data_IF_198104509099
#
_entry.id   IF_198104509099
#
_cell.length_a   1.000
_cell.length_b   1.000
_cell.length_c   1.000
_cell.angle_alpha   90.00
_cell.angle_beta   90.00
_cell.angle_gamma   90.00
#
_symmetry.space_group_name_H-M   'P 1'
#
loop_
_entity.id
_entity.type
_entity.pdbx_description
1 polymer ?
#
# COMPACT_ATOMS: atom_id res chain seq x y z
N UNK A 1 35.23 -31.48 -23.13
CA UNK A 1 34.83 -32.33 -22.63
C UNK A 1 35.93 -33.57 -22.03
N UNK A 2 35.62 -34.52 -21.42
CA UNK A 2 36.91 -35.57 -21.15
C UNK A 2 36.00 -37.12 -21.95
N UNK A 3 36.55 -37.07 -23.43
CA UNK A 3 35.86 -38.12 -23.79
C UNK A 3 36.28 -39.59 -23.36
N UNK A 4 35.33 -39.98 -22.18
CA UNK A 4 35.41 -41.58 -21.81
C UNK A 4 34.61 -42.92 -22.47
N UNK A 5 33.32 -42.22 -23.56
CA UNK A 5 32.36 -42.94 -23.99
C UNK A 5 33.46 -43.35 -24.66
N UNK A 6 33.55 -45.33 -24.72
CA UNK A 6 34.03 -46.22 -26.17
C UNK A 6 35.44 -46.93 -25.50
N UNK A 7 35.80 -46.28 -23.85
CA UNK A 7 36.57 -46.82 -23.35
C UNK A 7 36.20 -48.30 -22.53
N UNK A 8 36.93 -49.09 -22.39
CA UNK A 8 36.65 -50.22 -21.52
C UNK A 8 38.12 -50.79 -21.33
N UNK A 9 38.01 -51.15 -20.18
CA UNK A 9 38.72 -52.25 -19.42
C UNK A 9 40.22 -51.05 -18.85
N UNK A 10 41.16 -51.83 -18.70
CA UNK A 10 42.46 -51.11 -18.65
C UNK A 10 42.91 -49.83 -19.33
N UNK A 11 41.94 -49.80 -20.56
CA UNK A 11 42.18 -48.17 -21.14
C UNK A 11 41.04 -46.62 -20.39
N UNK A 12 40.60 -47.27 -20.36
CA UNK A 12 39.12 -46.67 -19.25
C UNK A 12 39.94 -45.93 -17.77
N UNK A 13 40.45 -47.33 -17.64
CA UNK A 13 41.19 -46.71 -15.79
C UNK A 13 42.52 -45.45 -16.33
N UNK A 14 43.05 -46.14 -16.98
CA UNK A 14 44.73 -45.13 -17.44
C UNK A 14 43.54 -43.62 -17.77
N UNK A 15 43.23 -43.38 -18.53
CA UNK A 15 42.08 -42.27 -19.05
C UNK A 15 41.68 -41.59 -18.23
N UNK A 16 40.81 -42.64 -17.18
CA UNK A 16 40.58 -41.84 -15.27
C UNK A 16 41.70 -41.38 -14.61
N UNK A 17 42.60 -42.24 -14.58
CA UNK A 17 43.89 -41.64 -14.07
C UNK A 17 44.50 -40.31 -14.44
N UNK A 18 44.91 -40.36 -15.19
CA UNK A 18 45.26 -39.03 -16.43
C UNK A 18 43.93 -37.79 -16.23
N UNK A 19 42.83 -37.69 -15.99
CA UNK A 19 41.80 -36.91 -16.36
C UNK A 19 41.52 -36.78 -14.68
N UNK A 20 42.06 -37.18 -13.72
CA UNK A 20 41.61 -37.47 -11.91
C UNK A 20 41.75 -36.07 -11.50
N UNK A 21 42.62 -34.99 -12.04
CA UNK A 21 42.96 -33.80 -11.02
C UNK A 21 41.62 -32.89 -12.31
N UNK A 22 41.41 -32.77 -13.06
CA UNK A 22 40.70 -31.96 -14.47
C UNK A 22 38.94 -32.38 -13.62
N UNK A 23 38.37 -33.71 -13.38
CA UNK A 23 37.22 -34.37 -12.60
C UNK A 23 37.14 -34.05 -11.00
N UNK A 24 38.30 -33.72 -10.50
CA UNK A 24 37.98 -33.29 -8.82
C UNK A 24 37.86 -31.92 -8.87
N UNK A 25 38.70 -31.05 -10.25
CA UNK A 25 38.82 -29.67 -10.05
C UNK A 25 37.21 -29.31 -10.29
N UNK A 26 36.97 -30.18 -11.35
CA UNK A 26 35.16 -29.69 -11.64
C UNK A 26 33.90 -29.98 -10.96
N UNK A 27 34.37 -31.40 -10.23
CA UNK A 27 33.33 -31.48 -9.12
C UNK A 27 33.33 -30.21 -7.87
N UNK A 28 34.62 -29.53 -7.49
CA UNK A 28 34.46 -28.74 -6.61
C UNK A 28 33.65 -27.59 -6.99
N UNK A 29 34.19 -27.54 -8.35
CA UNK A 29 33.13 -26.19 -9.14
C UNK A 29 32.15 -26.47 -9.32
N UNK A 30 31.79 -27.14 -9.64
CA UNK A 30 29.98 -27.84 -9.56
C UNK A 30 29.46 -27.89 -8.41
N UNK A 31 30.10 -28.23 -7.13
CA UNK A 31 29.59 -27.84 -5.78
C UNK A 31 29.28 -26.57 -5.18
N UNK A 32 30.63 -26.04 -5.60
CA UNK A 32 30.12 -24.16 -5.45
C UNK A 32 29.41 -23.66 -6.21
N UNK A 33 29.23 -24.00 -7.46
CA UNK A 33 27.65 -23.86 -8.44
C UNK A 33 26.56 -23.98 -7.84
N UNK A 34 26.57 -25.25 -7.31
CA UNK A 34 25.24 -25.77 -6.77
C UNK A 34 25.13 -25.31 -5.21
N UNK A 35 25.98 -25.12 -4.31
CA UNK A 35 26.08 -24.08 -3.15
C UNK A 35 25.33 -22.56 -3.69
N UNK A 36 26.01 -21.91 -4.76
CA UNK A 36 25.85 -20.63 -4.79
C UNK A 36 24.26 -20.88 -5.21
N UNK A 37 24.02 -21.41 -5.85
CA UNK A 37 22.57 -21.21 -6.62
C UNK A 37 21.44 -21.66 -5.85
N UNK A 38 21.77 -23.04 -4.88
CA UNK A 38 20.64 -22.87 -3.41
C UNK A 38 20.77 -21.73 -2.52
N UNK A 39 21.53 -20.99 -3.10
CA UNK A 39 22.07 -19.39 -1.63
C UNK A 39 21.18 -18.78 -2.28
N UNK A 40 21.13 -18.35 -3.81
CA UNK A 40 20.60 -16.95 -4.29
C UNK A 40 19.03 -17.42 -5.04
N UNK A 41 19.03 -18.54 -5.70
CA UNK A 41 17.55 -18.84 -5.16
C UNK A 41 15.98 -18.47 -4.75
N UNK A 42 15.92 -18.51 -3.26
CA UNK A 42 15.40 -18.17 -2.57
C UNK A 42 15.05 -16.58 -3.02
N UNK A 43 16.37 -15.80 -2.89
CA UNK A 43 16.57 -14.50 -3.02
C UNK A 43 15.82 -14.09 -4.61
N UNK A 44 16.45 -14.24 -5.49
CA UNK A 44 15.34 -14.48 -6.51
C UNK A 44 13.92 -14.30 -6.54
N UNK A 45 13.58 -15.60 -6.05
CA UNK A 45 12.27 -15.38 -5.47
C UNK A 45 11.51 -14.31 -4.88
N UNK A 46 12.29 -13.94 -3.45
CA UNK A 46 11.77 -12.47 -3.22
C UNK A 46 11.80 -11.55 -3.82
N UNK A 47 12.55 -11.35 -5.11
CA UNK A 47 13.18 -9.75 -5.91
C UNK A 47 11.62 -10.21 -6.69
N UNK A 48 10.97 -11.65 -7.34
CA UNK A 48 9.60 -11.40 -8.41
C UNK A 48 9.03 -11.00 -7.20
N UNK A 49 8.76 -11.32 -6.09
CA UNK A 49 7.51 -10.91 -5.09
C UNK A 49 7.44 -9.40 -4.58
N UNK A 50 9.17 -8.93 -4.54
CA UNK A 50 9.09 -7.56 -4.76
C UNK A 50 8.36 -6.81 -5.59
N UNK A 51 9.00 -7.38 -6.79
CA UNK A 51 8.61 -6.57 -8.33
C UNK A 51 6.86 -6.55 -8.42
N UNK A 52 6.39 -7.66 -7.88
CA UNK A 52 5.24 -8.18 -8.12
C UNK A 52 4.03 -7.11 -7.71
N UNK A 53 4.55 -7.03 -6.40
CA UNK A 53 3.84 -5.81 -4.83
C UNK A 53 4.18 -4.60 -4.94
N UNK A 54 5.38 -4.16 -6.23
CA UNK A 54 5.91 -2.86 -6.18
C UNK A 54 5.64 -2.27 -7.53
N UNK A 55 4.09 -3.10 -8.54
CA UNK A 55 4.32 -3.01 -9.58
C UNK A 55 3.75 -1.41 -9.95
N UNK A 56 3.09 -0.58 -9.32
CA UNK A 56 2.69 0.80 -9.28
C UNK A 56 3.73 1.67 -9.22
N UNK A 57 5.09 1.15 -8.90
CA UNK A 57 6.06 1.88 -8.26
C UNK A 57 7.31 2.75 -9.70
N UNK A 58 7.27 3.24 -9.72
CA UNK A 58 8.76 3.67 -10.90
C UNK A 58 9.53 2.37 -10.74
N UNK A 59 10.52 2.81 -9.58
CA UNK A 59 11.45 1.79 -9.41
C UNK A 59 11.53 0.72 -9.93
N UNK A 60 10.14 -0.31 -9.87
CA UNK A 60 9.75 -1.69 -10.26
C UNK A 60 10.38 -1.81 -11.78
N UNK A 61 10.36 -0.59 -12.36
CA UNK A 61 10.36 -0.49 -13.75
C UNK A 61 12.01 -1.03 -14.14
N UNK A 62 12.71 -0.15 -13.28
CA UNK A 62 13.97 -0.25 -13.35
C UNK A 62 14.93 -1.30 -13.03
N UNK A 63 14.43 -1.70 -11.77
CA UNK A 63 14.75 -2.96 -11.08
C UNK A 63 14.36 -4.21 -11.80
N UNK A 64 13.42 -4.24 -12.53
CA UNK A 64 12.72 -5.54 -13.76
C UNK A 64 13.63 -5.75 -14.99
N UNK A 65 14.22 -4.11 -14.86
CA UNK A 65 14.99 -4.18 -16.82
C UNK A 65 16.57 -4.33 -15.58
N UNK A 66 17.13 -4.50 -15.12
CA UNK A 66 18.64 -4.78 -14.79
C UNK A 66 18.08 -6.17 -14.05
N UNK A 67 16.60 -6.97 -13.15
CA UNK A 67 16.33 -8.21 -13.67
C UNK A 67 16.46 -9.09 -15.00
N UNK A 68 15.75 -8.17 -15.36
CA UNK A 68 16.06 -9.17 -17.22
C UNK A 68 17.51 -9.44 -17.70
N UNK A 69 18.01 -8.45 -17.34
CA UNK A 69 19.36 -8.70 -17.96
C UNK A 69 20.86 -9.26 -17.11
N UNK A 70 20.10 -9.35 -16.42
CA UNK A 70 20.83 -10.73 -14.91
C UNK A 70 20.44 -11.73 -15.42
N UNK A 71 18.88 -12.16 -15.91
CA UNK A 71 18.49 -13.34 -16.81
C UNK A 71 19.28 -13.59 -17.88
N UNK A 72 19.39 -12.86 -18.53
CA UNK A 72 19.73 -12.53 -20.07
C UNK A 72 21.09 -13.01 -20.21
N UNK A 73 22.12 -12.73 -19.47
CA UNK A 73 23.46 -12.73 -19.43
C UNK A 73 23.84 -13.60 -18.19
N UNK A 74 22.42 -14.32 -17.83
CA UNK A 74 23.21 -15.61 -17.05
C UNK A 74 24.04 -15.30 -15.86
N UNK A 75 24.04 -13.84 -15.30
CA UNK A 75 24.80 -13.17 -14.16
C UNK A 75 24.11 -13.09 -12.84
N UNK A 76 22.76 -14.70 -12.44
CA UNK A 76 22.96 -14.71 -11.81
C UNK A 76 24.10 -15.42 -10.05
N UNK A 77 24.94 -15.75 -10.96
CA UNK A 77 26.24 -16.72 -10.16
C UNK A 77 27.27 -15.72 -10.49
N UNK A 78 27.37 -14.48 -11.23
CA UNK A 78 28.35 -13.65 -11.09
C UNK A 78 28.74 -12.97 -9.60
N UNK A 79 29.99 -12.73 -9.49
CA UNK A 79 30.56 -12.05 -8.13
C UNK A 79 31.29 -10.34 -8.16
N UNK A 80 30.25 -9.27 -7.40
CA UNK A 80 29.47 -9.69 -6.13
C UNK A 80 28.44 -9.86 -6.58
N UNK A 81 27.22 -11.05 -5.41
CA UNK A 81 25.93 -11.36 -5.68
C UNK A 81 25.27 -9.74 -6.18
N UNK A 82 24.17 -9.35 -7.31
CA UNK A 82 23.70 -8.59 -7.19
C UNK A 82 22.63 -8.41 -6.63
N UNK A 83 21.51 -9.27 -6.58
CA UNK A 83 20.43 -9.67 -6.02
C UNK A 83 20.22 -8.74 -4.64
N UNK A 84 21.35 -8.84 -3.70
CA UNK A 84 20.63 -8.05 -2.21
C UNK A 84 20.24 -6.38 -2.61
N UNK A 85 21.02 -5.95 -3.14
CA UNK A 85 21.03 -4.66 -3.87
C UNK A 85 19.20 -4.41 -4.70
N UNK A 86 19.18 -4.86 -5.47
CA UNK A 86 18.20 -4.84 -6.12
C UNK A 86 16.67 -5.16 -5.19
N UNK A 87 16.91 -5.91 -4.29
CA UNK A 87 15.96 -6.29 -3.15
C UNK A 87 15.53 -5.04 -2.53
N UNK A 88 16.70 -4.48 -1.74
CA UNK A 88 16.99 -3.43 -0.65
C UNK A 88 16.49 -2.47 -1.99
N UNK A 89 16.02 -1.81 -2.62
CA UNK A 89 16.27 -0.85 -3.28
C UNK A 89 14.73 -0.61 -3.35
N UNK A 90 14.04 -2.12 -3.90
CA UNK A 90 12.50 -2.33 -3.57
C UNK A 90 11.69 -2.14 -2.54
N UNK A 91 12.26 -2.54 -1.60
CA UNK A 91 11.75 -2.70 -0.11
C UNK A 91 11.90 -1.42 0.50
N UNK A 92 12.99 -0.37 0.18
CA UNK A 92 12.85 1.00 0.64
C UNK A 92 11.80 1.70 0.29
N UNK A 93 11.97 1.69 -1.88
CA UNK A 93 10.80 2.42 -2.45
C UNK A 93 9.34 2.03 -1.22
N UNK A 94 9.18 1.00 -1.27
CA UNK A 94 7.97 0.27 -1.12
C UNK A 94 7.32 0.50 0.32
N UNK A 95 8.53 0.73 1.58
CA UNK A 95 8.21 1.27 2.92
C UNK A 95 8.07 2.34 2.79
N UNK A 96 8.64 3.52 1.87
CA UNK A 96 8.35 4.86 1.86
C UNK A 96 6.97 4.95 1.64
N UNK A 97 6.24 4.03 0.44
CA UNK A 97 5.86 4.74 -0.60
C UNK A 97 4.69 4.16 0.63
N UNK A 98 4.16 2.94 1.31
CA UNK A 98 3.54 2.39 2.40
C UNK A 98 3.40 3.54 3.28
N UNK A 99 4.27 3.79 4.16
CA UNK A 99 4.45 5.05 5.03
C UNK A 99 3.54 6.28 4.64
N UNK A 100 4.14 6.46 3.43
CA UNK A 100 3.50 8.18 3.05
C UNK A 100 1.89 7.87 2.80
N UNK A 101 1.50 6.73 2.00
CA UNK A 101 0.39 6.57 1.83
C UNK A 101 -0.46 6.32 3.33
N UNK A 102 -0.08 5.35 4.34
CA UNK A 102 -0.55 5.99 5.36
C UNK A 102 -0.96 7.10 6.43
N UNK A 103 0.39 7.89 6.27
CA UNK A 103 0.66 9.40 7.17
C UNK A 103 -0.48 9.95 6.28
N UNK A 104 -0.66 10.12 4.84
CA UNK A 104 -1.59 10.89 4.12
C UNK A 104 -3.41 10.17 4.28
N UNK A 105 -3.21 9.19 4.67
CA UNK A 105 -4.27 8.37 5.05
C UNK A 105 -5.09 9.19 6.61
N UNK A 106 -4.17 9.28 7.80
CA UNK A 106 -4.25 9.97 9.00
C UNK A 106 -4.03 10.99 8.99
N UNK A 107 -3.66 11.84 7.96
CA UNK A 107 -4.14 13.62 8.09
C UNK A 107 -5.68 14.08 7.74
N UNK A 108 -5.73 13.10 6.90
CA UNK A 108 -7.28 13.14 6.47
C UNK A 108 -8.42 12.83 7.50
N UNK A 109 -7.81 11.55 8.53
CA UNK A 109 -8.39 10.80 9.85
C UNK A 109 -8.20 11.85 11.17
N UNK A 110 -6.97 12.28 10.83
CA UNK A 110 -7.10 13.59 12.21
C UNK A 110 -7.79 15.18 11.76
N UNK A 111 -8.08 15.31 10.78
CA UNK A 111 -8.46 16.21 10.07
C UNK A 111 -10.51 16.44 10.45
N UNK A 112 -10.66 15.45 9.93
CA UNK A 112 -12.22 14.61 9.81
C UNK A 112 -12.50 13.75 11.37
N UNK A 113 -11.97 13.85 12.29
CA UNK A 113 -12.12 13.52 13.23
C UNK A 113 -11.95 15.06 14.26
N UNK A 114 -11.12 15.50 14.12
CA UNK A 114 -11.36 16.83 14.68
C UNK A 114 -12.41 17.63 14.32
N UNK A 115 -12.87 17.84 13.17
CA UNK A 115 -14.20 18.39 12.57
C UNK A 115 -15.03 17.68 13.22
N UNK A 116 -15.42 16.02 13.53
CA UNK A 116 -16.26 15.49 14.25
C UNK A 116 -16.39 15.53 15.76
N UNK A 117 -15.24 16.06 16.32
CA UNK A 117 -15.14 16.03 17.49
C UNK A 117 -16.00 18.08 18.61
N UNK A 118 -15.58 18.65 17.33
CA UNK A 118 -16.31 19.86 17.36
C UNK A 118 -17.51 20.56 16.65
N UNK A 119 -18.10 19.69 16.35
CA UNK A 119 -19.45 19.54 16.31
C UNK A 119 -20.77 19.14 17.77
N UNK A 120 -21.60 20.05 17.16
CA UNK A 120 -22.38 20.15 18.82
C UNK A 120 -22.77 19.24 19.05
N UNK A 121 -23.81 18.19 17.80
CA UNK A 121 -24.32 17.18 18.15
C UNK A 121 -23.14 16.53 18.42
N UNK A 122 -21.96 15.92 17.98
CA UNK A 122 -21.25 15.12 18.35
C UNK A 122 -21.03 15.30 20.14
N UNK A 123 -20.78 16.22 20.49
CA UNK A 123 -20.64 16.87 21.92
C UNK A 123 -21.44 16.57 23.16
N UNK A 124 -22.89 16.08 22.52
CA UNK A 124 -24.33 16.04 23.15
C UNK A 124 -24.43 14.55 23.29
N UNK A 125 -23.81 13.81 22.64
CA UNK A 125 -23.87 12.00 22.42
C UNK A 125 -23.17 11.49 23.69
N UNK A 126 -23.55 10.61 24.17
CA UNK A 126 -22.79 9.33 25.40
C UNK A 126 -21.27 8.90 24.74
N UNK A 127 -20.64 8.53 24.83
CA UNK A 127 -19.09 8.03 24.84
C UNK A 127 -19.72 6.53 24.47
N UNK A 128 -20.67 5.60 24.34
CA UNK A 128 -20.92 4.45 23.52
C UNK A 128 -21.25 4.97 22.35
N UNK A 129 -22.12 5.73 22.60
CA UNK A 129 -23.11 6.00 20.75
C UNK A 129 -22.46 6.63 20.44
N UNK A 130 -21.07 7.37 20.51
CA UNK A 130 -19.78 7.68 20.01
C UNK A 130 -18.98 6.87 19.35
N UNK A 131 -18.64 5.80 20.15
CA UNK A 131 -17.99 4.39 19.89
C UNK A 131 -18.80 3.99 18.58
N UNK A 132 -20.42 3.67 19.01
CA UNK A 132 -21.19 2.91 18.33
C UNK A 132 -20.63 3.03 16.73
N UNK A 133 -21.07 4.65 16.96
CA UNK A 133 -21.27 5.56 15.44
C UNK A 133 -19.79 5.19 14.60
N UNK A 134 -18.57 5.32 15.09
CA UNK A 134 -17.70 5.02 14.67
C UNK A 134 -17.23 3.90 14.01
N UNK A 135 -17.44 2.66 14.98
CA UNK A 135 -17.42 1.71 14.49
C UNK A 135 -18.22 1.50 13.15
N UNK A 136 -19.68 1.66 13.33
CA UNK A 136 -20.57 1.49 12.34
C UNK A 136 -19.97 1.99 10.78
N UNK A 137 -19.19 3.34 10.81
CA UNK A 137 -19.04 4.01 9.64
C UNK A 137 -17.65 3.10 9.68
N UNK A 138 -17.11 2.25 10.15
CA UNK A 138 -15.49 1.67 9.90
C UNK A 138 -14.42 3.06 10.12
N UNK A 139 -14.47 3.83 10.87
CA UNK A 139 -13.80 4.89 11.23
C UNK A 139 -13.19 5.23 12.42
N UNK A 140 -13.39 3.58 13.41
CA UNK A 140 -13.05 3.55 14.79
C UNK A 140 -11.74 3.36 15.05
N UNK A 141 -10.87 2.55 14.03
CA UNK A 141 -9.42 2.27 14.05
C UNK A 141 -8.66 2.78 12.96
N UNK A 142 -7.52 3.41 13.40
CA UNK A 142 -6.33 3.53 11.86
C UNK A 142 -5.63 2.09 12.21
N UNK A 143 -5.49 1.98 10.53
CA UNK A 143 -4.90 0.85 10.32
C UNK A 143 -3.30 0.87 11.07
N UNK A 144 -3.09 -0.31 11.06
CA UNK A 144 -1.63 -0.63 12.13
C UNK A 144 -0.93 -1.24 10.80
N UNK A 145 0.69 -0.54 10.46
CA UNK A 145 1.27 -0.74 9.53
C UNK A 145 2.48 -1.43 10.12
N UNK A 146 2.85 -2.24 9.59
CA UNK A 146 4.66 -2.90 9.88
C UNK A 146 5.31 -2.98 8.74
N UNK A 147 6.45 -2.18 9.24
CA UNK A 147 7.53 -2.12 7.63
C UNK A 147 8.98 -2.00 8.08
N UNK A 148 9.40 -2.74 9.69
CA UNK A 148 10.58 -3.17 10.08
C UNK A 148 11.40 -3.83 9.89
N UNK A 149 10.91 -4.65 8.68
CA UNK A 149 11.79 -5.94 8.02
C UNK A 149 11.31 -5.75 5.98
N UNK A 150 11.87 -6.69 5.59
CA UNK A 150 11.80 -6.95 4.25
C UNK A 150 10.50 -7.42 3.96
N UNK A 151 10.57 -8.65 5.03
CA UNK A 151 9.35 -9.78 4.99
C UNK A 151 7.93 -8.79 5.81
N UNK A 152 8.19 -7.89 6.47
CA UNK A 152 6.64 -6.81 6.90
C UNK A 152 6.38 -6.21 5.59
N UNK A 153 7.12 -5.38 4.95
CA UNK A 153 6.83 -4.41 3.74
C UNK A 153 6.32 -5.31 2.81
N UNK A 154 6.76 -6.78 2.69
CA UNK A 154 6.07 -7.46 1.32
C UNK A 154 4.96 -7.74 1.95
N UNK A 155 4.86 -8.44 3.23
CA UNK A 155 3.27 -8.67 3.77
C UNK A 155 2.28 -7.16 3.72
N UNK A 156 2.57 -6.25 4.46
CA UNK A 156 1.92 -5.03 4.69
C UNK A 156 1.40 -4.83 3.14
N UNK A 157 2.22 -4.54 2.12
CA UNK A 157 2.26 -4.42 0.59
C UNK A 157 1.21 -5.20 -0.38
N UNK A 158 1.46 -6.38 0.19
CA UNK A 158 0.37 -7.97 -0.48
C UNK A 158 -0.94 -7.41 0.60
N UNK A 159 -1.40 -7.30 1.90
CA UNK A 159 -2.29 -7.12 2.37
C UNK A 159 -3.10 -5.66 2.25
N UNK A 160 -2.30 -4.63 2.03
CA UNK A 160 -3.27 -3.37 1.15
C UNK A 160 -1.87 -2.56 0.68
N UNK A 161 -2.38 -2.37 -0.79
CA UNK A 161 -1.04 -2.01 -1.38
C UNK A 161 -1.51 -0.44 -1.25
N UNK A 162 -0.22 0.61 -1.81
CA UNK A 162 -0.06 1.77 -1.76
C UNK A 162 -1.98 2.34 -2.47
N UNK A 163 -2.24 1.90 -3.32
CA UNK A 163 -3.18 2.06 -4.50
C UNK A 163 -4.30 2.38 -3.42
N UNK A 164 -4.65 1.13 -2.81
CA UNK A 164 -5.59 1.03 -1.81
C UNK A 164 -6.00 1.78 -0.94
N UNK A 165 -4.62 2.11 0.46
CA UNK A 165 -4.29 3.09 0.86
C UNK A 165 -4.80 4.64 0.30
N UNK A 166 -4.85 5.08 -0.73
CA UNK A 166 -4.80 6.09 -1.80
C UNK A 166 -7.08 5.98 -1.89
N UNK A 167 -7.36 4.68 -2.31
CA UNK A 167 -8.80 4.57 -2.50
C UNK A 167 -9.12 4.89 -0.94
N UNK A 168 -9.20 4.44 0.04
CA UNK A 168 -9.50 4.18 1.35
C UNK A 168 -9.14 5.52 1.70
N UNK A 169 -8.90 6.35 1.86
CA UNK A 169 -8.31 7.78 1.90
C UNK A 169 -9.23 8.56 0.94
N UNK A 170 -9.54 7.95 0.00
CA UNK A 170 -10.45 9.15 -1.09
C UNK A 170 -12.05 9.04 -0.14
N UNK A 171 -12.60 7.61 0.70
CA UNK A 171 -13.42 7.26 0.85
C UNK A 171 -13.81 7.85 2.36
N UNK A 172 -12.72 8.07 2.97
CA UNK A 172 -12.45 8.87 4.18
C UNK A 172 -13.83 9.88 4.88
N UNK A 173 -13.51 10.81 3.99
CA UNK A 173 -14.85 12.27 3.97
C UNK A 173 -16.36 11.79 4.06
N UNK A 174 -16.69 10.82 2.95
CA UNK A 174 -17.86 10.28 3.19
C UNK A 174 -18.12 9.72 4.06
N UNK A 175 -17.36 8.80 5.19
CA UNK A 175 -17.48 8.02 6.24
C UNK A 175 -17.98 8.94 7.38
N UNK A 176 -16.68 9.70 7.43
CA UNK A 176 -16.81 10.95 8.23
C UNK A 176 -18.41 12.00 8.46
N UNK A 177 -18.71 11.77 6.97
CA UNK A 177 -20.14 13.16 6.63
C UNK A 177 -21.20 11.99 6.85
N UNK A 178 -21.09 11.11 7.06
CA UNK A 178 -22.20 9.83 7.49
C UNK A 178 -22.43 9.58 8.49
N UNK A 179 -21.47 9.79 9.32
CA UNK A 179 -21.24 9.33 10.99
C UNK A 179 -21.66 11.06 11.85
N UNK A 180 -21.29 12.36 11.41
CA UNK A 180 -21.78 13.48 11.63
C UNK A 180 -23.19 13.23 11.41
N UNK A 181 -23.57 13.24 10.06
CA UNK A 181 -25.12 13.42 9.52
C UNK A 181 -26.28 12.38 10.21
N UNK A 182 -25.54 11.16 11.03
CA UNK A 182 -26.15 10.02 11.78
C UNK A 182 -26.52 10.88 13.60
N UNK A 183 -25.15 11.11 13.61
CA UNK A 183 -25.22 11.97 15.14
C UNK A 183 -26.23 12.97 15.07
N UNK A 184 -26.10 14.13 14.21
CA UNK A 184 -27.03 15.20 14.60
C UNK A 184 -28.63 14.41 14.43
N UNK A 185 -28.85 13.45 13.25
CA UNK A 185 -30.00 12.64 13.42
C UNK A 185 -30.86 12.08 15.08
N UNK A 186 -29.59 12.04 15.90
CA UNK A 186 -29.70 11.34 17.09
C UNK A 186 -30.25 12.24 18.31
N UNK A 187 -29.03 13.15 18.24
CA UNK A 187 -29.73 14.28 19.04
C UNK A 187 -30.33 15.52 18.90
N UNK A 188 -30.95 15.78 17.55
CA UNK A 188 -32.23 16.30 17.08
C UNK A 188 -32.67 15.17 16.30
N UNK A 189 -33.54 15.07 16.67
CA UNK A 189 -34.45 13.52 15.96
C UNK A 189 -35.67 14.83 15.10
N UNK A 190 -35.90 15.57 15.13
CA UNK A 190 -36.57 16.47 14.62
C UNK A 190 -35.69 17.52 13.82
N UNK A 191 -34.86 17.68 13.41
CA UNK A 191 -33.90 18.26 12.68
C UNK A 191 -33.71 18.20 11.48
N UNK A 192 -34.08 19.05 11.00
CA UNK A 192 -34.55 19.08 9.18
C UNK A 192 -32.81 19.40 8.87
N UNK A 193 -32.63 18.80 7.42
CA UNK A 193 -31.61 19.34 6.81
C UNK A 193 -32.02 20.22 5.91
N UNK A 194 -31.34 21.32 5.99
CA UNK A 194 -31.50 22.11 4.37
C UNK A 194 -30.66 21.88 3.73
N UNK A 195 -30.56 21.92 2.64
CA UNK A 195 -29.86 21.95 1.11
C UNK A 195 -29.90 23.24 1.28
N UNK A 196 -28.56 23.84 0.99
CA UNK A 196 -28.82 25.90 0.42
C UNK A 196 -28.82 25.65 -1.00
N UNK A 197 -29.07 26.37 -1.51
CA UNK A 197 -29.38 26.56 -3.47
C UNK A 197 -27.75 26.80 -3.81
N UNK A 198 -27.30 26.15 -4.75
CA UNK A 198 -26.14 25.92 -5.29
C UNK A 198 -26.65 27.01 -5.80
N UNK A 199 -25.59 28.11 -5.90
CA UNK A 199 -25.81 29.32 -6.93
C UNK A 199 -23.83 29.63 -7.14
N UNK A 200 -23.76 30.24 -8.67
CA UNK A 200 -22.46 30.81 -8.87
C UNK A 200 -22.62 31.79 -9.16
N UNK A 201 -22.31 33.08 -8.09
CA UNK A 201 -22.94 34.79 -8.15
C UNK A 201 -21.71 35.56 -8.63
N UNK A 202 -22.12 36.89 -9.59
CA UNK A 202 -20.99 37.35 -10.29
C UNK A 202 -21.09 38.43 -9.93
N UNK A 203 -22.39 39.27 -9.25
CA UNK A 203 -22.59 40.39 -9.01
C UNK A 203 -23.22 40.96 -7.27
N UNK A 204 -23.01 42.06 -6.76
CA UNK A 204 -23.38 41.90 -5.50
C UNK A 204 -25.32 42.19 -5.00
N UNK A 205 -25.90 42.46 -6.19
CA UNK A 205 -27.41 41.82 -6.18
C UNK A 205 -27.57 40.54 -6.27
N UNK A 206 -26.65 39.77 -6.95
CA UNK A 206 -27.19 38.00 -7.08
C UNK A 206 -26.38 37.44 -5.84
N UNK A 207 -25.75 37.95 -4.69
CA UNK A 207 -25.78 37.88 -3.77
C UNK A 207 -27.03 38.00 -2.95
N UNK A 208 -27.25 39.19 -2.77
CA UNK A 208 -28.35 39.08 -1.70
C UNK A 208 -29.72 39.01 -2.06
N UNK A 209 -29.87 38.77 -3.11
CA UNK A 209 -30.95 37.51 -4.04
C UNK A 209 -30.79 36.87 -3.70
N UNK A 210 -29.77 35.56 -3.60
CA UNK A 210 -29.58 34.16 -3.31
C UNK A 210 -29.44 34.19 -1.58
N UNK A 211 -28.95 35.51 -0.41
CA UNK A 211 -28.99 35.07 0.52
C UNK A 211 -30.63 35.33 1.20
N UNK A 212 -31.38 35.91 0.56
CA UNK A 212 -32.67 36.14 0.67
C UNK A 212 -33.45 34.92 0.72
N UNK A 213 -33.45 34.29 -0.52
CA UNK A 213 -34.13 32.81 -0.93
C UNK A 213 -33.18 31.81 0.07
N UNK A 214 -32.28 31.85 0.45
CA UNK A 214 -31.24 31.04 1.42
C UNK A 214 -32.19 31.44 2.86
N UNK A 215 -32.21 32.34 3.03
CA UNK A 215 -32.80 32.63 4.17
C UNK A 215 -34.34 32.27 4.58
N UNK A 216 -35.46 32.45 3.54
CA UNK A 216 -36.33 31.91 3.61
C UNK A 216 -36.69 30.35 3.49
N UNK A 217 -35.40 29.36 2.64
CA UNK A 217 -35.44 28.42 2.79
C UNK A 217 -35.05 27.87 4.46
N UNK A 218 -34.04 28.27 4.71
CA UNK A 218 -33.78 28.12 6.72
C UNK A 218 -35.11 28.07 7.29
N UNK A 219 -35.89 29.47 7.22
CA UNK A 219 -36.98 29.93 7.94
C UNK A 219 -38.06 29.17 7.97
N UNK A 220 -38.23 28.54 6.45
CA UNK A 220 -39.72 27.85 6.16
C UNK A 220 -39.51 26.67 7.45
N UNK A 221 -37.87 25.91 7.26
CA UNK A 221 -37.92 24.40 7.76
C UNK A 221 -37.25 24.92 9.61
N UNK A 222 -37.10 26.08 10.12
CA UNK A 222 -36.58 26.28 11.03
C UNK A 222 -38.38 26.59 12.02
N UNK A 223 -38.97 26.74 11.67
CA UNK A 223 -40.21 26.40 11.92
C UNK A 223 -40.88 25.35 12.53
N UNK A 224 -40.81 24.12 11.59
CA UNK A 224 -40.90 22.78 12.13
C UNK A 224 -39.90 22.28 13.51
N UNK A 225 -38.73 22.96 13.04
CA UNK A 225 -37.72 21.98 13.81
C UNK A 225 -36.42 22.87 13.80
N UNK A 226 -35.14 22.45 14.86
CA UNK A 226 -33.66 23.11 14.83
C UNK A 226 -33.15 22.62 12.96
N UNK A 227 -32.82 23.39 12.64
CA UNK A 227 -32.32 23.08 11.10
C UNK A 227 -30.85 23.35 11.40
N UNK A 228 -30.14 22.27 10.47
CA UNK A 228 -28.71 22.19 10.00
C UNK A 228 -28.61 22.58 8.51
N UNK A 229 -28.11 23.61 8.29
CA UNK A 229 -27.17 24.05 6.91
C UNK A 229 -25.75 23.14 6.65
#
# INVERSE_FOLDING_TARGET
>A
MIALEGLAGNALVKKLYEAKDTLSANLDAWDKLAQAIAARLPRYRTLETLLTVAATLPVAVEVAAQRDALRDGRGLLTEPDPLPHLCEQLTTALREALVGARAAWMAVYDAEMAGLIVAEAWAKLPAERRQGLLMKHGVASVPSLAVGTMDEVIRAAQARPPSQWALDQAGLPGRFAAARLEAIQLVAPKAQSVTLPKATLHTEDELQIWLDEARAAILAKLADGPVVV
#
